data_IF_092783396082
#
_entry.id   IF_092783396082
#
_cell.length_a   1.000
_cell.length_b   1.000
_cell.length_c   1.000
_cell.angle_alpha   90.00
_cell.angle_beta   90.00
_cell.angle_gamma   90.00
#
_symmetry.space_group_name_H-M   'P 1'
#
loop_
_entity.id
_entity.type
_entity.pdbx_description
1 polymer ?
#
# COMPACT_ATOMS: atom_id res chain seq x y z
N UNK A 1 -18.67 -9.36 9.57
CA UNK A 1 -17.64 -9.57 10.69
C UNK A 1 -16.22 -7.98 10.53
N UNK A 2 -16.19 -7.81 9.15
CA UNK A 2 -14.67 -7.29 8.92
C UNK A 2 -15.50 -5.80 8.49
N UNK A 3 -15.50 -4.44 8.15
CA UNK A 3 -15.75 -3.71 7.57
C UNK A 3 -14.27 -3.14 6.53
N UNK A 4 -14.10 -4.62 5.89
CA UNK A 4 -12.95 -4.43 4.52
C UNK A 4 -13.66 -4.84 3.04
N UNK A 5 -13.06 -3.94 2.10
CA UNK A 5 -12.98 -4.46 1.08
C UNK A 5 -12.51 -5.97 0.60
N UNK A 6 -13.89 -7.01 -0.24
CA UNK A 6 -13.38 -8.34 -0.32
C UNK A 6 -12.54 -8.50 -1.37
N UNK A 7 -11.49 -9.47 -1.23
CA UNK A 7 -10.73 -9.63 -2.49
C UNK A 7 -11.03 -10.70 -3.57
N UNK A 8 -11.52 -10.03 -4.81
CA UNK A 8 -12.21 -11.56 -5.95
C UNK A 8 -10.86 -12.46 -5.92
N UNK A 9 -11.49 -13.64 -6.18
CA UNK A 9 -10.15 -14.89 -6.46
C UNK A 9 -11.27 -15.26 -7.66
N UNK A 10 -9.95 -16.30 -8.47
CA UNK A 10 -10.55 -16.51 -9.73
C UNK A 10 -11.73 -18.43 -9.52
N UNK A 11 -11.97 -18.52 -8.53
CA UNK A 11 -12.91 -19.78 -7.93
C UNK A 11 -14.25 -18.54 -7.96
N UNK A 12 -14.54 -17.34 -8.38
CA UNK A 12 -15.93 -16.50 -8.53
C UNK A 12 -16.46 -16.87 -7.03
N UNK A 13 -15.30 -16.61 -5.99
CA UNK A 13 -15.64 -15.89 -4.96
C UNK A 13 -15.05 -14.72 -4.71
N UNK A 14 -15.45 -13.99 -3.81
CA UNK A 14 -15.09 -12.69 -3.01
C UNK A 14 -14.59 -13.31 -1.74
N UNK A 15 -13.03 -12.96 -1.22
CA UNK A 15 -13.19 -13.70 0.20
C UNK A 15 -12.40 -12.26 1.00
N UNK A 16 -12.64 -12.26 2.53
CA UNK A 16 -11.91 -11.89 3.44
C UNK A 16 -10.84 -11.88 3.82
N UNK A 17 -9.41 -11.37 3.70
CA UNK A 17 -8.32 -11.86 3.88
C UNK A 17 -8.60 -11.72 5.42
N UNK A 18 -8.84 -11.15 6.11
CA UNK A 18 -8.41 -10.91 7.74
C UNK A 18 -9.52 -11.96 8.42
N UNK A 19 -10.55 -12.59 7.78
CA UNK A 19 -11.59 -13.26 9.00
C UNK A 19 -12.07 -14.62 8.25
N UNK A 20 -11.62 -14.36 6.65
CA UNK A 20 -11.72 -15.96 5.59
C UNK A 20 -12.90 -16.16 5.42
N UNK A 21 -14.23 -14.84 5.71
CA UNK A 21 -15.16 -14.85 5.07
C UNK A 21 -15.57 -14.55 3.52
N UNK A 22 -16.09 -15.53 3.09
CA UNK A 22 -16.68 -15.90 1.27
C UNK A 22 -17.82 -15.64 1.22
N UNK A 23 -18.24 -14.70 0.30
CA UNK A 23 -19.16 -14.59 -0.85
C UNK A 23 -19.46 -15.48 -2.46
N UNK A 24 -20.22 -15.57 -2.99
CA UNK A 24 -20.05 -15.25 -4.48
C UNK A 24 -19.73 -13.84 -5.15
N UNK A 25 -19.33 -14.14 -6.20
CA UNK A 25 -18.90 -12.64 -6.71
C UNK A 25 -20.03 -11.96 -7.36
N UNK A 26 -20.25 -10.71 -6.82
CA UNK A 26 -21.63 -10.19 -7.85
C UNK A 26 -20.92 -9.56 -9.16
N UNK A 27 -22.01 -9.01 -9.83
CA UNK A 27 -21.82 -9.32 -10.92
C UNK A 27 -22.29 -7.16 -11.51
N UNK A 28 -23.19 -6.99 -10.30
CA UNK A 28 -24.14 -5.67 -10.07
C UNK A 28 -24.06 -5.14 -8.58
N UNK A 29 -23.65 -3.80 -8.87
CA UNK A 29 -23.89 -3.28 -6.86
C UNK A 29 -25.63 -3.80 -6.57
N UNK A 30 -25.46 -4.15 -4.97
CA UNK A 30 -26.60 -4.64 -4.75
C UNK A 30 -27.16 -3.19 -4.55
N UNK A 31 -26.44 -2.28 -4.30
CA UNK A 31 -27.89 -1.31 -3.67
C UNK A 31 -28.19 -0.19 -5.30
N UNK A 32 -27.45 -0.21 -6.20
CA UNK A 32 -28.27 0.42 -7.42
C UNK A 32 -28.02 -0.15 -8.66
N UNK A 33 -28.18 -1.85 -8.73
CA UNK A 33 -28.14 -1.97 -9.59
C UNK A 33 -26.91 -2.18 -10.73
N UNK A 34 -26.27 -1.35 -10.76
CA UNK A 34 -24.94 -1.05 -11.89
C UNK A 34 -24.30 -2.07 -12.23
N UNK A 35 -24.36 -2.24 -13.66
CA UNK A 35 -23.33 -3.43 -13.94
C UNK A 35 -21.84 -3.01 -13.61
N UNK A 36 -21.23 -1.72 -13.62
CA UNK A 36 -20.19 -1.19 -13.69
C UNK A 36 -19.93 -1.56 -12.29
N UNK A 37 -19.68 -2.31 -11.45
CA UNK A 37 -19.12 -2.77 -10.29
C UNK A 37 -17.14 -3.18 -10.35
N UNK A 38 -16.97 -2.75 -11.34
CA UNK A 38 -15.41 -3.05 -11.83
C UNK A 38 -14.37 -2.02 -10.91
N UNK A 39 -13.78 -2.72 -9.95
CA UNK A 39 -12.64 -1.96 -8.95
C UNK A 39 -11.58 -1.86 -10.32
N UNK A 40 -11.00 -1.16 -9.82
CA UNK A 40 -9.26 -1.34 -10.37
C UNK A 40 -8.71 -1.87 -10.20
N UNK A 41 -8.62 -3.09 -11.22
CA UNK A 41 -8.18 -4.87 -10.68
C UNK A 41 -7.49 -4.94 -12.22
N UNK A 42 -6.14 -4.22 -11.82
CA UNK A 42 -5.09 -5.15 -12.63
C UNK A 42 -3.99 -5.67 -11.37
N UNK A 43 -4.90 -6.54 -11.31
CA UNK A 43 -4.08 -7.79 -10.55
C UNK A 43 -2.80 -8.46 -11.46
N UNK A 44 -1.94 -9.19 -10.82
CA UNK A 44 -0.73 -9.74 -11.32
C UNK A 44 -1.16 -10.57 -12.57
N UNK A 45 -2.26 -11.29 -12.37
CA UNK A 45 -3.12 -12.40 -13.67
C UNK A 45 -3.41 -11.66 -14.51
N UNK A 46 -4.03 -10.69 -14.36
CA UNK A 46 -4.96 -10.11 -15.27
C UNK A 46 -3.90 -9.34 -15.97
N UNK A 47 -2.80 -8.69 -15.45
CA UNK A 47 -1.53 -7.82 -15.99
C UNK A 47 -0.64 -9.01 -17.22
N UNK A 48 -0.74 -10.73 -16.51
CA UNK A 48 -0.21 -11.29 -17.02
C UNK A 48 -0.79 -11.75 -18.32
N UNK A 49 -2.29 -11.87 -18.47
CA UNK A 49 -3.48 -12.17 -19.36
C UNK A 49 -2.64 -11.37 -20.46
N UNK A 50 -2.59 -10.03 -20.05
CA UNK A 50 -2.86 -8.76 -20.69
C UNK A 50 -1.41 -8.69 -21.51
N UNK A 51 -0.67 -8.90 -21.16
CA UNK A 51 0.69 -8.76 -21.46
C UNK A 51 1.05 -9.70 -22.60
N UNK A 52 0.95 -11.31 -22.00
CA UNK A 52 0.78 -12.36 -23.41
C UNK A 52 0.05 -12.02 -24.49
N UNK A 53 -0.88 -11.05 -24.97
CA UNK A 53 -1.74 -10.31 -25.87
C UNK A 53 -1.34 -10.00 -26.34
N UNK A 54 -0.38 -9.46 -25.59
CA UNK A 54 0.43 -8.00 -26.23
C UNK A 54 1.65 -8.11 -27.02
N UNK A 55 2.21 -9.03 -26.23
CA UNK A 55 3.41 -9.87 -26.98
C UNK A 55 3.57 -11.43 -26.99
N UNK A 56 3.15 -12.04 -27.73
CA UNK A 56 2.41 -13.43 -27.74
C UNK A 56 3.79 -14.34 -27.95
N UNK A 57 4.51 -13.75 -28.33
CA UNK A 57 6.30 -14.51 -27.85
C UNK A 57 7.17 -14.40 -27.34
N UNK A 58 6.90 -13.36 -26.12
CA UNK A 58 7.75 -13.66 -24.59
C UNK A 58 7.33 -14.48 -24.16
N UNK A 59 8.47 -14.80 -23.07
CA UNK A 59 8.38 -15.72 -21.94
C UNK A 59 7.67 -15.31 -20.46
N UNK A 60 6.57 -15.13 -20.43
CA UNK A 60 6.23 -14.43 -19.36
C UNK A 60 6.37 -14.96 -17.87
N UNK A 61 7.14 -14.50 -16.89
CA UNK A 61 7.00 -15.09 -15.20
C UNK A 61 5.82 -13.94 -14.72
N UNK A 62 5.17 -14.70 -13.36
CA UNK A 62 4.55 -13.86 -12.71
C UNK A 62 4.86 -14.45 -11.36
N UNK A 63 4.87 -13.47 -9.91
CA UNK A 63 5.73 -13.88 -8.92
C UNK A 63 4.71 -12.60 -8.13
N UNK A 64 3.54 -13.19 -6.94
CA UNK A 64 2.75 -13.13 -6.29
C UNK A 64 2.21 -14.07 -5.50
N UNK A 65 1.57 -13.38 -3.84
CA UNK A 65 1.31 -13.84 -3.30
C UNK A 65 0.75 -15.40 -3.35
N UNK A 66 0.32 -15.55 -4.50
CA UNK A 66 -0.27 -17.09 -5.35
C UNK A 66 1.00 -18.10 -6.11
N UNK A 67 1.57 -16.83 -6.42
CA UNK A 67 2.35 -18.45 -7.04
C UNK A 67 4.09 -18.66 -5.81
N UNK A 68 3.91 -17.76 -5.12
CA UNK A 68 5.07 -18.03 -3.80
C UNK A 68 4.99 -18.59 -2.36
N UNK A 69 3.93 -19.21 -2.35
CA UNK A 69 3.09 -20.22 -1.73
C UNK A 69 4.02 -21.67 -0.92
N UNK A 70 4.85 -22.10 -1.93
CA UNK A 70 6.12 -22.85 -1.60
C UNK A 70 7.53 -22.40 -0.97
N UNK A 71 8.06 -22.75 -0.23
CA UNK A 71 9.38 -21.84 0.37
C UNK A 71 10.53 -21.57 -0.76
N UNK A 72 10.98 -22.51 -1.27
CA UNK A 72 11.32 -22.66 -2.98
C UNK A 72 10.85 -22.00 -4.37
N UNK A 73 9.69 -21.62 -4.57
CA UNK A 73 9.16 -21.13 -5.70
C UNK A 73 9.55 -19.40 -5.96
N UNK A 74 9.85 -18.59 -4.79
CA UNK A 74 10.07 -17.34 -4.67
C UNK A 74 11.54 -17.20 -5.12
N UNK A 75 12.62 -17.99 -4.66
CA UNK A 75 13.87 -18.31 -5.44
C UNK A 75 14.14 -18.88 -6.94
N UNK A 76 12.99 -19.96 -7.08
CA UNK A 76 13.17 -20.77 -8.34
C UNK A 76 13.19 -19.57 -9.35
N UNK A 77 11.70 -18.77 -9.18
CA UNK A 77 10.93 -18.16 -10.26
C UNK A 77 12.32 -16.55 -11.06
N UNK A 78 13.13 -15.94 -9.40
CA UNK A 78 14.06 -14.96 -9.57
C UNK A 78 15.45 -15.52 -10.43
N UNK A 79 15.68 -17.02 -10.07
CA UNK A 79 16.79 -17.37 -10.52
C UNK A 79 16.62 -17.60 -12.11
N UNK A 80 15.70 -17.93 -12.54
CA UNK A 80 14.88 -18.22 -13.83
C UNK A 80 14.84 -16.88 -14.54
N UNK A 81 14.42 -16.05 -14.01
CA UNK A 81 14.59 -14.87 -14.54
C UNK A 81 15.36 -14.27 -14.72
N UNK A 82 16.66 -14.25 -14.12
CA UNK A 82 18.64 -14.07 -13.72
C UNK A 82 18.94 -14.94 -15.08
N UNK A 83 18.66 -15.87 -14.94
CA UNK A 83 19.15 -16.82 -16.16
C UNK A 83 18.68 -16.62 -17.77
N UNK A 84 18.05 -15.67 -17.97
CA UNK A 84 17.18 -15.08 -19.14
C UNK A 84 16.50 -16.25 -19.63
N UNK A 85 15.76 -17.37 -19.22
CA UNK A 85 14.48 -17.89 -19.56
C UNK A 85 13.02 -17.28 -19.37
N UNK A 86 13.39 -16.06 -19.08
CA UNK A 86 12.12 -15.19 -18.81
C UNK A 86 12.27 -14.14 -20.04
N UNK A 87 11.11 -13.36 -20.25
CA UNK A 87 11.53 -11.56 -21.00
C UNK A 87 11.06 -10.65 -20.15
N UNK A 88 10.01 -11.42 -19.51
CA UNK A 88 9.27 -10.31 -18.95
C UNK A 88 8.90 -10.98 -17.29
N UNK A 89 9.07 -10.07 -16.00
CA UNK A 89 9.09 -10.54 -14.81
C UNK A 89 7.52 -9.75 -14.67
N UNK A 90 6.30 -10.32 -14.09
CA UNK A 90 5.11 -9.19 -13.67
C UNK A 90 4.96 -9.89 -11.83
N UNK A 91 5.14 -8.65 -11.08
CA UNK A 91 4.81 -9.19 -9.75
C UNK A 91 4.39 -7.80 -9.16
N UNK A 92 4.24 -8.23 -7.72
CA UNK A 92 4.19 -6.82 -6.75
C UNK A 92 5.04 -6.35 -6.05
N UNK A 93 5.44 -5.31 -5.44
CA UNK A 93 6.92 -4.56 -4.57
C UNK A 93 7.46 -5.68 -4.25
N UNK A 94 7.37 -7.34 -4.00
CA UNK A 94 8.21 -8.51 -3.96
C UNK A 94 9.22 -8.45 -4.87
N UNK A 95 8.88 -8.27 -6.44
CA UNK A 95 10.21 -8.08 -7.10
C UNK A 95 11.16 -7.01 -6.90
N UNK A 96 10.83 -6.29 -6.25
CA UNK A 96 11.82 -4.87 -6.40
C UNK A 96 12.70 -4.84 -5.12
N UNK A 97 12.71 -6.07 -4.13
CA UNK A 97 13.66 -6.01 -3.02
C UNK A 97 15.06 -7.16 -3.42
N UNK A 98 15.95 -6.81 -3.01
CA UNK A 98 17.15 -7.14 -2.88
C UNK A 98 17.39 -7.87 -4.13
N UNK A 99 17.45 -8.07 -5.30
CA UNK A 99 17.41 -8.80 -6.24
C UNK A 99 18.22 -8.13 -7.15
N UNK A 100 19.57 -8.27 -8.20
CA UNK A 100 19.78 -7.22 -9.36
C UNK A 100 19.34 -8.37 -10.73
N UNK A 101 19.44 -7.69 -11.42
CA UNK A 101 18.76 -8.30 -12.90
C UNK A 101 19.68 -7.10 -14.14
N UNK A 102 20.97 -7.44 -14.41
CA UNK A 102 21.50 -6.42 -14.98
C UNK A 102 21.31 -6.55 -16.71
N UNK A 103 20.31 -7.08 -16.89
CA UNK A 103 19.60 -7.25 -18.10
C UNK A 103 18.25 -6.82 -18.37
N UNK A 104 17.75 -6.25 -16.99
CA UNK A 104 16.43 -5.47 -17.32
C UNK A 104 16.67 -3.67 -18.08
N UNK A 105 15.77 -3.62 -19.29
CA UNK A 105 15.76 -2.48 -19.76
C UNK A 105 14.89 -1.89 -19.66
N UNK A 106 13.64 -2.03 -19.32
CA UNK A 106 12.39 -1.43 -19.05
C UNK A 106 12.32 -1.94 -17.29
N UNK A 107 11.63 -0.80 -16.82
CA UNK A 107 11.06 -1.37 -15.63
C UNK A 107 9.48 -0.24 -15.57
N UNK A 108 8.45 -1.32 -15.95
CA UNK A 108 6.84 -0.45 -15.58
C UNK A 108 6.44 -0.83 -14.20
N UNK A 109 6.22 0.65 -13.76
CA UNK A 109 5.50 0.77 -12.19
C UNK A 109 3.92 1.29 -12.74
N UNK A 110 3.25 0.39 -12.26
CA UNK A 110 1.39 0.37 -12.53
C UNK A 110 0.79 1.29 -11.52
N UNK A 111 -0.20 1.63 -11.59
CA UNK A 111 -0.73 2.18 -10.32
C UNK A 111 -0.41 2.61 -8.80
N UNK A 112 0.82 3.72 -9.32
CA UNK A 112 1.45 4.42 -8.41
C UNK A 112 0.76 4.78 -7.23
N UNK A 113 -0.23 5.53 -7.58
CA UNK A 113 -1.45 5.87 -6.90
C UNK A 113 -1.91 4.96 -5.38
N UNK A 114 -1.88 3.83 -6.00
CA UNK A 114 -2.66 2.85 -4.48
C UNK A 114 -1.73 3.18 -3.70
N UNK A 115 -0.51 3.18 -3.50
CA UNK A 115 0.40 3.52 -2.33
C UNK A 115 0.01 5.13 -1.46
N UNK A 116 -0.44 5.95 -2.84
CA UNK A 116 -0.39 7.22 -2.08
C UNK A 116 -1.86 7.52 -1.53
N UNK A 117 -2.55 6.96 -1.54
CA UNK A 117 -3.89 6.25 -1.23
C UNK A 117 -4.44 5.70 -0.19
N UNK A 118 -3.70 5.09 0.69
CA UNK A 118 -2.98 4.83 1.93
C UNK A 118 -3.48 5.67 2.97
N UNK A 119 -4.36 5.29 3.95
CA UNK A 119 -4.55 5.96 5.21
C UNK A 119 -3.36 6.04 6.34
N UNK A 120 -2.28 6.72 5.49
CA UNK A 120 -1.12 6.12 6.56
C UNK A 120 -0.35 7.46 6.22
N UNK A 121 0.49 8.90 7.28
CA UNK A 121 1.11 9.63 7.23
C UNK A 121 2.20 9.49 6.13
N UNK A 122 3.11 7.87 6.33
CA UNK A 122 3.96 7.67 5.37
C UNK A 122 3.54 7.22 4.06
N UNK A 123 2.43 7.30 3.61
CA UNK A 123 2.24 6.67 2.33
C UNK A 123 3.21 7.68 1.09
N UNK A 124 2.86 8.96 1.64
CA UNK A 124 3.92 9.90 0.61
C UNK A 124 5.81 8.96 0.70
N UNK A 125 5.91 8.81 1.83
CA UNK A 125 7.52 8.03 1.90
C UNK A 125 7.38 6.54 1.09
N UNK A 126 6.60 5.85 1.82
CA UNK A 126 6.48 4.26 1.01
C UNK A 126 6.27 4.32 -0.44
N UNK A 127 5.54 5.20 -0.99
CA UNK A 127 5.76 5.68 -2.29
C UNK A 127 6.86 5.88 -3.32
N UNK A 128 7.44 6.81 -2.24
CA UNK A 128 8.87 7.26 -3.02
C UNK A 128 10.05 5.63 -2.84
N UNK A 129 9.87 5.34 -1.99
CA UNK A 129 10.69 4.38 -1.96
C UNK A 129 10.12 3.21 -2.67
N UNK A 130 8.97 2.78 -2.54
CA UNK A 130 8.77 1.16 -3.93
C UNK A 130 9.08 2.17 -5.29
N UNK A 131 9.22 2.91 -5.40
CA UNK A 131 9.23 3.91 -6.71
C UNK A 131 10.63 4.37 -7.55
N UNK A 132 11.38 4.75 -6.33
CA UNK A 132 12.75 4.75 -6.46
C UNK A 132 13.62 3.30 -6.58
N UNK A 133 13.07 1.80 -5.74
CA UNK A 133 13.97 0.88 -5.78
C UNK A 133 13.58 0.15 -7.56
N UNK A 134 12.00 0.60 -8.28
CA UNK A 134 11.54 0.08 -9.30
C UNK A 134 12.54 0.61 -10.22
N UNK A 135 12.64 1.88 -10.11
CA UNK A 135 13.03 3.19 -11.22
C UNK A 135 14.35 2.27 -11.44
N UNK A 136 15.33 2.19 -10.16
CA UNK A 136 16.31 1.64 -9.87
C UNK A 136 16.99 0.74 -10.29
N UNK A 137 16.12 -0.30 -11.00
CA UNK A 137 16.00 -1.67 -11.09
C UNK A 137 16.85 -1.65 -13.03
N UNK A 138 16.26 -0.46 -13.65
CA UNK A 138 16.36 -0.47 -14.90
C UNK A 138 17.71 -0.02 -15.38
N UNK A 139 18.59 -0.34 -16.56
CA UNK A 139 19.63 0.20 -16.63
C UNK A 139 20.69 -0.53 -15.68
N UNK A 140 21.02 -1.57 -15.24
CA UNK A 140 21.71 -1.40 -14.48
C UNK A 140 23.30 -2.95 -14.80
N UNK A 141 23.14 -2.97 -16.42
CA UNK A 141 23.78 -3.32 -16.97
C UNK A 141 24.92 -2.29 -18.00
N UNK A 142 25.02 -3.14 -19.32
CA UNK A 142 25.73 -2.42 -20.30
C UNK A 142 24.41 -1.53 -21.32
N UNK A 143 23.35 -2.17 -20.93
CA UNK A 143 22.56 -1.37 -21.81
C UNK A 143 21.69 0.10 -20.99
N UNK A 144 21.45 1.02 -21.47
CA UNK A 144 20.66 1.94 -21.05
C UNK A 144 19.13 1.66 -20.41
N UNK A 145 18.71 2.11 -19.57
CA UNK A 145 17.39 1.43 -19.17
C UNK A 145 16.87 2.61 -18.53
N UNK A 146 15.19 2.07 -19.16
CA UNK A 146 14.06 3.33 -19.38
C UNK A 146 13.05 2.77 -17.74
N UNK A 147 12.74 3.70 -17.07
CA UNK A 147 11.26 3.24 -16.37
C UNK A 147 10.46 4.25 -16.68
N UNK A 148 8.89 3.42 -16.50
CA UNK A 148 7.84 4.07 -16.97
C UNK A 148 6.78 3.97 -15.64
N UNK A 149 6.42 5.29 -15.13
CA UNK A 149 5.50 5.50 -13.86
C UNK A 149 4.13 5.67 -14.08
N UNK A 150 3.28 4.71 -14.68
CA UNK A 150 1.59 4.89 -14.28
C UNK A 150 1.21 5.62 -13.35
N UNK A 151 0.29 6.83 -13.44
CA UNK A 151 -0.14 7.41 -12.08
C UNK A 151 -1.12 8.61 -12.69
N UNK A 152 -2.22 8.82 -12.14
CA UNK A 152 -3.43 9.40 -12.01
C UNK A 152 -3.05 10.91 -11.32
N UNK A 153 -1.81 11.44 -10.49
CA UNK A 153 -1.47 11.94 -9.68
C UNK A 153 0.71 12.14 -10.52
N UNK A 154 1.02 12.98 -11.33
CA UNK A 154 2.34 12.84 -12.17
C UNK A 154 2.61 13.93 -11.67
N UNK A 155 1.96 15.15 -10.83
CA UNK A 155 2.60 16.18 -9.91
C UNK A 155 3.03 15.83 -8.69
N UNK A 156 2.91 14.99 -8.36
CA UNK A 156 2.92 14.59 -6.74
C UNK A 156 4.23 14.48 -5.97
N UNK A 157 4.68 14.96 -5.68
CA UNK A 157 6.68 15.45 -5.38
C UNK A 157 6.85 13.73 -4.77
N UNK A 158 6.04 13.19 -4.56
CA UNK A 158 6.82 11.48 -3.89
C UNK A 158 7.06 10.97 -5.57
N UNK A 159 5.93 11.41 -6.55
CA UNK A 159 6.00 11.03 -7.61
C UNK A 159 7.73 11.34 -8.79
N UNK A 160 7.68 12.57 -8.37
CA UNK A 160 8.02 13.12 -9.11
C UNK A 160 9.74 13.32 -9.01
N UNK A 161 10.01 13.33 -7.69
CA UNK A 161 11.32 13.00 -6.76
C UNK A 161 11.75 11.44 -6.87
N UNK A 162 10.86 10.35 -7.03
CA UNK A 162 11.25 8.89 -7.39
C UNK A 162 11.78 8.56 -8.59
N UNK A 163 10.62 9.69 -9.31
CA UNK A 163 11.29 9.30 -10.97
C UNK A 163 12.84 9.67 -11.82
N UNK A 164 13.03 10.96 -10.31
CA UNK A 164 14.68 11.40 -10.74
C UNK A 164 15.47 10.91 -9.97
N UNK A 165 15.30 9.99 -9.18
CA UNK A 165 15.85 9.65 -8.09
C UNK A 165 16.26 10.56 -7.33
N UNK A 166 16.19 11.60 -6.38
CA UNK A 166 16.07 12.73 -5.97
C UNK A 166 15.68 12.53 -4.68
N UNK A 167 16.44 12.52 -3.65
CA UNK A 167 16.01 11.98 -1.98
C UNK A 167 16.20 12.89 -1.16
N UNK A 168 16.83 14.06 -1.90
CA UNK A 168 17.02 15.36 -0.81
C UNK A 168 15.73 16.28 -1.19
N UNK A 169 15.34 16.08 -2.57
CA UNK A 169 14.46 17.27 -3.22
C UNK A 169 13.48 16.17 -2.49
N UNK A 170 12.89 15.25 -2.51
CA UNK A 170 11.39 14.10 -1.68
C UNK A 170 11.86 14.70 -0.18
N UNK A 171 13.13 14.42 0.83
CA UNK A 171 12.88 14.86 1.74
C UNK A 171 12.77 16.10 2.32
N UNK A 172 13.35 17.28 1.71
CA UNK A 172 12.72 18.82 1.88
C UNK A 172 11.41 18.79 1.71
N UNK A 173 10.31 18.69 0.76
CA UNK A 173 9.28 18.40 0.94
C UNK A 173 8.14 17.59 1.66
N UNK A 174 8.94 16.52 1.61
CA UNK A 174 8.06 15.67 2.60
C UNK A 174 8.28 16.11 4.27
N UNK A 175 9.23 16.67 4.60
CA UNK A 175 9.28 17.19 6.16
C UNK A 175 8.63 18.52 6.41
N UNK A 176 8.31 19.49 4.88
CA UNK A 176 7.67 20.10 5.03
C UNK A 176 6.11 19.74 5.55
N UNK A 177 5.75 19.23 4.66
CA UNK A 177 4.79 18.25 5.06
C UNK A 177 4.64 17.97 6.21
N UNK A 178 5.25 17.58 7.02
CA UNK A 178 5.35 17.00 8.05
C UNK A 178 5.08 17.48 9.44
N UNK A 179 5.97 18.92 8.71
CA UNK A 179 5.90 20.09 10.05
C UNK A 179 4.97 20.66 10.33
N UNK A 180 4.00 21.03 8.75
CA UNK A 180 2.83 21.79 8.71
C UNK A 180 1.94 21.02 9.32
N UNK A 181 2.12 19.46 9.21
CA UNK A 181 0.76 18.79 9.74
C UNK A 181 0.74 17.92 11.10
N UNK A 182 2.17 18.25 11.42
CA UNK A 182 2.65 17.52 12.66
C UNK A 182 2.84 16.34 12.98
N UNK A 183 3.50 15.93 12.11
CA UNK A 183 3.75 13.91 11.85
C UNK A 183 5.10 14.04 12.25
N UNK A 184 5.47 12.51 12.57
CA UNK A 184 6.64 12.05 13.11
C UNK A 184 7.73 12.65 11.87
N UNK A 185 9.37 13.17 11.71
CA UNK A 185 9.72 13.22 13.02
C UNK A 185 9.64 14.74 13.42
N UNK A 186 9.09 15.31 12.53
CA UNK A 186 8.53 17.06 13.10
C UNK A 186 7.72 17.25 14.20
N UNK A 187 7.17 15.79 14.49
CA UNK A 187 6.10 16.03 15.98
C UNK A 187 6.25 14.22 16.78
N UNK A 188 5.66 14.47 17.78
CA UNK A 188 5.58 12.91 18.35
C UNK A 188 4.20 12.67 18.50
N UNK A 189 4.16 11.44 18.04
CA UNK A 189 2.60 10.70 17.91
C UNK A 189 2.38 9.50 18.60
N UNK A 190 1.63 9.35 19.35
CA UNK A 190 1.45 8.27 20.31
C UNK A 190 -0.72 7.91 19.82
N UNK A 191 -0.80 7.01 19.67
CA UNK A 191 -1.90 6.21 19.25
C UNK A 191 -2.43 4.93 20.16
N UNK A 192 -3.29 5.78 20.98
CA UNK A 192 -3.99 4.47 21.94
C UNK A 192 -4.95 3.73 21.14
N UNK A 193 -4.99 2.60 20.98
CA UNK A 193 -5.93 1.65 20.19
C UNK A 193 -6.96 0.98 21.18
N UNK A 194 -8.57 1.26 20.80
CA UNK A 194 -9.37 0.51 21.44
C UNK A 194 -9.79 -0.65 20.09
N UNK A 195 -10.61 -1.81 21.30
CA UNK A 195 -11.23 -2.92 20.70
C UNK A 195 -12.55 -3.44 21.38
N UNK A 196 -13.22 -3.44 20.74
CA UNK A 196 -14.72 -4.29 21.45
C UNK A 196 -15.42 -4.44 20.68
N UNK A 197 -16.23 -6.16 20.91
CA UNK A 197 -17.53 -6.56 20.50
C UNK A 197 -19.06 -5.02 20.43
N UNK A 198 -18.66 -4.95 21.49
CA UNK A 198 -20.12 -3.38 21.39
C UNK A 198 -19.45 -2.14 20.86
N UNK A 199 -20.05 -1.57 19.99
CA UNK A 199 -19.36 -0.27 19.56
C UNK A 199 -19.46 0.98 20.57
N UNK A 200 -21.03 0.73 21.21
CA UNK A 200 -21.50 2.04 21.39
C UNK A 200 -20.37 1.59 23.33
N UNK A 201 -20.32 0.20 23.85
CA UNK A 201 -19.76 0.32 24.83
C UNK A 201 -18.14 0.89 24.63
N UNK A 202 -17.65 0.41 23.43
CA UNK A 202 -15.93 1.39 23.06
C UNK A 202 -16.22 2.38 23.14
N UNK A 203 -17.25 3.44 22.31
CA UNK A 203 -16.85 4.36 21.87
C UNK A 203 -16.98 5.17 23.56
N UNK A 204 -17.52 5.20 24.41
CA UNK A 204 -18.26 5.50 25.43
C UNK A 204 -16.47 5.25 26.92
N UNK A 205 -15.78 4.08 26.27
CA UNK A 205 -14.70 3.95 26.77
C UNK A 205 -13.27 4.83 25.91
N UNK A 206 -12.99 4.74 24.94
CA UNK A 206 -12.39 5.95 24.47
C UNK A 206 -12.37 7.08 24.35
N UNK A 207 -13.88 7.72 24.48
CA UNK A 207 -13.99 8.86 25.24
C UNK A 207 -13.48 9.19 26.58
N UNK A 208 -13.45 8.58 27.85
CA UNK A 208 -13.47 8.62 29.32
C UNK A 208 -11.69 8.67 28.49
N UNK A 209 -11.10 8.04 28.00
CA UNK A 209 -9.88 7.80 27.56
C UNK A 209 -9.32 9.29 27.28
N UNK A 210 -9.83 10.05 26.45
CA UNK A 210 -9.71 11.09 26.24
C UNK A 210 -9.81 11.96 27.10
N UNK A 211 -10.85 12.14 27.91
CA UNK A 211 -10.93 13.22 28.52
C UNK A 211 -10.37 13.33 30.05
N UNK A 212 -9.64 11.80 30.12
CA UNK A 212 -8.98 12.21 30.60
C UNK A 212 -7.48 12.51 30.32
N UNK A 213 -7.08 12.14 29.45
CA UNK A 213 -5.90 12.47 28.81
C UNK A 213 -6.03 14.19 28.56
N UNK A 214 -6.94 14.42 28.41
CA UNK A 214 -7.74 16.43 28.23
C UNK A 214 -7.26 16.94 29.93
N UNK A 215 -7.39 16.67 31.10
CA UNK A 215 -7.02 16.78 32.07
C UNK A 215 -5.87 16.90 32.62
N UNK A 216 -5.32 15.63 32.68
CA UNK A 216 -3.74 15.21 32.61
C UNK A 216 -2.54 16.21 32.23
N UNK A 217 -2.68 16.28 30.65
CA UNK A 217 -2.13 17.42 30.00
C UNK A 217 -1.66 18.90 30.54
N UNK A 218 -2.56 19.53 31.37
CA UNK A 218 -2.87 20.83 31.42
C UNK A 218 -2.30 21.55 31.18
N UNK A 219 -1.65 22.62 30.93
CA UNK A 219 -0.97 23.67 29.78
C UNK A 219 -0.34 23.02 29.15
N UNK A 220 0.03 21.65 29.48
CA UNK A 220 1.35 21.45 27.95
C UNK A 220 0.55 21.45 26.23
N UNK A 221 1.58 21.71 25.40
CA UNK A 221 1.33 21.91 24.06
C UNK A 221 1.12 20.28 23.81
N UNK A 222 -0.22 19.69 24.22
CA UNK A 222 -0.36 18.41 23.75
C UNK A 222 -1.54 17.90 22.98
N UNK A 223 -1.84 17.82 21.77
CA UNK A 223 -3.01 17.73 21.33
C UNK A 223 -3.14 16.31 21.35
N UNK A 224 -5.00 16.19 22.13
CA UNK A 224 -5.57 15.09 21.68
C UNK A 224 -6.88 15.34 20.91
N UNK A 225 -6.58 14.05 19.80
CA UNK A 225 -7.37 13.79 18.86
C UNK A 225 -8.25 12.40 18.71
N UNK A 226 -9.57 12.27 18.40
CA UNK A 226 -10.29 11.33 18.49
C UNK A 226 -11.48 11.70 19.80
N UNK A 227 -11.99 10.51 19.97
CA UNK A 227 -11.56 9.01 19.53
C UNK A 227 -12.30 9.03 17.67
N UNK A 228 -11.93 7.95 17.30
CA UNK A 228 -12.29 8.27 15.80
C UNK A 228 -12.16 6.86 15.37
N UNK A 229 -13.09 5.92 14.75
CA UNK A 229 -12.93 4.86 14.08
C UNK A 229 -11.41 4.68 13.38
N UNK A 230 -10.92 3.59 13.32
CA UNK A 230 -9.79 2.88 12.37
C UNK A 230 -9.85 2.88 10.87
N UNK A 231 -8.87 3.03 9.81
CA UNK A 231 -8.99 2.74 8.92
C UNK A 231 -10.00 1.60 8.41
N UNK A 232 -9.53 0.67 9.18
CA UNK A 232 -10.39 -0.66 9.16
C UNK A 232 -11.20 -0.81 10.73
N UNK A 233 -12.62 -0.46 10.49
CA UNK A 233 -13.71 0.23 11.82
C UNK A 233 -13.51 -1.13 12.20
N UNK A 234 -13.79 -2.55 11.94
CA UNK A 234 -14.37 -3.81 12.24
C UNK A 234 -13.45 -4.78 11.80
N UNK A 235 -12.76 -5.60 12.55
CA UNK A 235 -12.29 -7.00 12.09
C UNK A 235 -12.64 -7.91 13.46
N UNK A 236 -12.77 -8.88 12.10
CA UNK A 236 -13.43 -10.63 13.48
C UNK A 236 -14.44 -10.16 14.25
N UNK A 237 -15.58 -9.38 13.85
CA UNK A 237 -16.25 -8.53 15.08
C UNK A 237 -16.10 -7.42 15.94
N UNK A 238 -14.76 -7.46 15.85
CA UNK A 238 -14.33 -6.45 17.16
C UNK A 238 -14.18 -4.99 16.20
N UNK A 239 -15.32 -4.00 16.81
CA UNK A 239 -15.20 -2.67 16.79
C UNK A 239 -13.61 -2.15 16.60
N UNK A 240 -13.17 -0.92 16.20
CA UNK A 240 -12.04 -0.53 16.00
C UNK A 240 -11.93 1.13 16.51
N UNK A 241 -11.16 1.72 17.09
CA UNK A 241 -11.18 3.36 17.53
C UNK A 241 -10.09 3.56 17.95
N UNK A 242 -9.55 4.73 17.96
CA UNK A 242 -8.34 5.47 18.25
C UNK A 242 -8.57 6.81 18.85
N UNK A 243 -7.60 7.22 19.83
CA UNK A 243 -7.41 8.57 20.56
C UNK A 243 -5.58 8.66 19.98
N UNK A 244 -5.28 9.84 19.17
CA UNK A 244 -4.05 9.98 19.17
C UNK A 244 -3.82 11.04 19.85
N UNK A 245 -2.53 11.26 20.46
CA UNK A 245 -1.94 12.14 21.40
C UNK A 245 -0.56 12.56 20.28
N UNK A 246 -0.58 13.73 20.31
CA UNK A 246 0.60 14.45 19.32
C UNK A 246 1.13 15.75 20.25
N UNK A 247 2.26 15.34 20.47
CA UNK A 247 3.03 16.92 20.91
C UNK A 247 3.80 17.10 20.14
N UNK A 248 4.62 18.63 20.39
CA UNK A 248 5.83 19.25 19.80
C UNK A 248 6.80 18.40 19.61
N UNK A 249 7.65 18.07 19.01
CA UNK A 249 9.04 17.53 19.15
C UNK A 249 9.79 18.28 20.36
N UNK A 250 10.27 17.81 21.47
CA UNK A 250 11.22 18.05 22.52
C UNK A 250 12.38 18.37 21.57
N UNK A 251 12.90 19.58 21.83
CA UNK A 251 14.52 19.74 21.27
C UNK A 251 16.02 19.15 22.14
#
# INVERSE_FOLDING_TARGET
>A
HCDVSLTAHNNGKLVCHYCGYETPQVHACPSCGSPYIGGFRAGTQQIEQNVKKLFPKARVLRMDGDTTKTKNSYEEILSSFAAGEADILIGTQMIVKGHDFPNVTLVGALAADLSLNAVDYRAGERTFQLLTQAVGRAGRGEKPGMAVIQTYHPEHYSIQTAAEQDYGAFYEKEMDYRRLMGYPPAAELLAIHGAGEDEAHLTQAMEYIRRYLIRIRGNREVQIIGPASEAVSKINDLYRMAVYVRAPQEE
#
